data_IF_396843738907
#
_entry.id   IF_396843738907
#
_cell.length_a   1.000
_cell.length_b   1.000
_cell.length_c   1.000
_cell.angle_alpha   90.00
_cell.angle_beta   90.00
_cell.angle_gamma   90.00
#
_symmetry.space_group_name_H-M   'P 1'
#
loop_
_entity.id
_entity.type
_entity.pdbx_description
1 polymer ?
#
# COMPACT_ATOMS: atom_id res chain seq x y z
N UNK A 1 -2.25 -7.53 27.47
CA UNK A 1 -2.11 -8.63 26.42
C UNK A 1 -1.97 -7.35 25.34
N UNK A 2 -1.15 -6.86 24.56
CA UNK A 2 -1.00 -6.28 23.46
C UNK A 2 -2.00 -5.00 23.73
N UNK A 3 -0.96 -4.11 23.99
CA UNK A 3 -0.86 -2.70 22.94
C UNK A 3 -1.45 -2.52 21.66
N UNK A 4 -2.47 -2.07 20.96
CA UNK A 4 -2.84 -1.75 19.95
C UNK A 4 -2.17 -0.92 19.71
N UNK A 5 -0.87 -1.47 18.36
CA UNK A 5 -0.05 -0.23 18.03
C UNK A 5 -0.49 0.25 16.73
N UNK A 6 -0.78 1.73 16.91
CA UNK A 6 -2.12 2.41 16.51
C UNK A 6 -0.93 2.10 15.10
N UNK A 7 -2.02 1.20 14.35
CA UNK A 7 -1.72 1.09 12.62
C UNK A 7 -2.31 2.17 12.12
N UNK A 8 -1.04 2.83 11.09
CA UNK A 8 -1.65 3.88 10.66
C UNK A 8 -2.58 4.39 9.76
N UNK A 9 -3.37 2.78 9.23
CA UNK A 9 -4.09 2.87 8.53
C UNK A 9 -5.00 1.36 8.89
N UNK A 10 -6.73 2.16 9.05
CA UNK A 10 -6.49 0.38 9.73
C UNK A 10 -8.50 -0.15 9.42
N UNK A 11 -8.58 0.00 7.70
CA UNK A 11 -9.56 -0.55 7.30
C UNK A 11 -9.52 -2.13 7.32
N UNK A 12 -8.21 -2.81 7.02
CA UNK A 12 -8.51 -4.30 7.41
C UNK A 12 -6.97 -4.66 7.67
N UNK A 13 -7.00 -6.33 8.22
CA UNK A 13 -5.90 -6.97 8.57
C UNK A 13 -5.47 -7.83 7.26
N UNK A 14 -6.85 -8.32 6.25
CA UNK A 14 -6.82 -9.03 5.28
C UNK A 14 -5.55 -8.48 4.28
N UNK A 15 -4.48 -9.32 3.77
CA UNK A 15 -3.80 -9.14 2.69
C UNK A 15 -3.79 -9.61 1.54
N UNK A 16 -4.73 -10.25 0.86
CA UNK A 16 -4.85 -11.01 -0.62
C UNK A 16 -3.98 -9.94 -1.70
N UNK A 17 -3.58 -10.91 -2.55
CA UNK A 17 -3.30 -10.28 -4.12
C UNK A 17 -4.49 -9.49 -4.31
N UNK A 18 -3.75 -8.17 -4.78
CA UNK A 18 -4.39 -7.20 -5.15
C UNK A 18 -3.65 -6.48 -6.51
N UNK A 19 -4.62 -6.33 -8.03
CA UNK A 19 -4.13 -5.86 -8.93
C UNK A 19 -5.22 -5.29 -9.94
N UNK A 20 -5.33 -4.24 -10.62
CA UNK A 20 -6.18 -3.89 -11.58
C UNK A 20 -7.48 -4.42 -11.56
N UNK A 21 -8.49 -3.86 -11.29
CA UNK A 21 -9.74 -4.28 -11.03
C UNK A 21 -10.29 -4.91 -9.63
N UNK A 22 -9.32 -5.10 -8.49
CA UNK A 22 -9.15 -5.31 -7.58
C UNK A 22 -10.22 -4.12 -6.62
N UNK A 23 -10.91 -4.64 -5.90
CA UNK A 23 -11.90 -3.48 -4.89
C UNK A 23 -12.05 -3.91 -3.60
N UNK A 24 -12.35 -3.53 -2.57
CA UNK A 24 -12.94 -3.64 -1.32
C UNK A 24 -12.24 -2.61 -0.05
N UNK A 25 -12.28 -3.13 1.06
CA UNK A 25 -11.00 -2.12 2.51
C UNK A 25 -9.62 -2.98 2.57
N UNK A 26 -9.55 -4.16 1.42
CA UNK A 26 -8.18 -4.46 1.20
C UNK A 26 -6.89 -3.29 0.66
N UNK A 27 -7.72 -3.03 -0.42
CA UNK A 27 -7.60 -1.84 -1.39
C UNK A 27 -7.36 -0.30 -0.66
N UNK A 28 -8.06 -0.34 -0.01
CA UNK A 28 -8.45 1.01 0.83
C UNK A 28 -6.78 1.02 1.66
N UNK A 29 -6.64 0.07 1.89
CA UNK A 29 -5.50 -0.71 3.09
C UNK A 29 -4.15 -0.23 2.18
N UNK A 30 -3.87 -0.59 1.14
CA UNK A 30 -3.18 -0.88 -0.05
C UNK A 30 -2.96 1.24 -0.36
N UNK A 31 -3.60 1.57 -0.49
CA UNK A 31 -3.87 3.21 -0.69
C UNK A 31 -3.84 4.00 -0.02
N UNK A 32 -3.73 3.27 1.08
CA UNK A 32 -3.18 4.63 2.48
C UNK A 32 -1.68 3.93 2.62
N UNK A 33 -1.59 2.17 2.52
CA UNK A 33 -0.30 2.37 3.24
C UNK A 33 0.80 3.18 1.96
N UNK A 34 0.22 3.34 0.82
CA UNK A 34 1.09 3.86 -0.49
C UNK A 34 1.25 5.74 0.06
N UNK A 35 0.19 5.66 0.25
CA UNK A 35 0.32 7.46 0.79
C UNK A 35 1.12 7.26 1.68
N UNK A 36 0.88 6.81 2.70
CA UNK A 36 1.93 6.95 3.78
C UNK A 36 3.56 6.58 3.48
N UNK A 37 3.74 6.01 2.38
CA UNK A 37 5.74 5.31 2.19
C UNK A 37 5.73 5.87 1.21
N UNK A 38 5.20 6.97 0.66
CA UNK A 38 6.07 8.12 -0.79
C UNK A 38 5.30 9.30 -0.76
N UNK A 39 6.80 10.23 -1.41
CA UNK A 39 6.04 11.30 -1.51
C UNK A 39 5.34 11.91 -2.22
N UNK A 40 4.89 13.14 -2.50
CA UNK A 40 3.92 13.57 -3.68
C UNK A 40 2.24 13.58 -3.57
N UNK A 41 1.73 13.21 -4.67
CA UNK A 41 0.41 13.35 -4.89
C UNK A 41 -0.44 12.14 -3.76
N UNK A 42 -1.25 12.11 -3.07
CA UNK A 42 -2.32 11.33 -2.80
C UNK A 42 -3.07 10.49 -3.32
N UNK A 43 -3.37 9.34 -3.13
CA UNK A 43 -4.09 8.55 -4.20
C UNK A 43 -5.32 9.13 -3.10
N UNK A 44 -6.75 8.88 -4.31
CA UNK A 44 -7.72 8.46 -2.71
C UNK A 44 -7.89 6.70 -2.49
N UNK A 45 -8.33 7.20 -1.25
CA UNK A 45 -8.41 6.11 -0.31
C UNK A 45 -9.89 5.34 -0.46
N UNK A 46 -10.62 5.23 -2.45
CA UNK A 46 -11.68 4.76 -2.54
C UNK A 46 -11.97 3.11 -2.16
N UNK A 47 -11.23 2.77 -2.14
CA UNK A 47 -11.16 1.49 -2.55
C UNK A 47 -11.44 0.72 -3.69
N UNK A 48 -10.88 1.11 -4.50
CA UNK A 48 -11.06 0.87 -6.19
C UNK A 48 -9.31 1.11 -6.98
N UNK A 49 -9.37 -0.21 -7.16
CA UNK A 49 -7.77 -0.25 -7.59
C UNK A 49 -7.42 -0.15 -8.80
N UNK A 50 -7.46 1.29 -9.14
CA UNK A 50 -7.84 1.60 -10.83
C UNK A 50 -6.06 1.63 -11.63
N UNK A 51 -5.91 2.53 -12.45
CA UNK A 51 -5.18 2.53 -13.33
C UNK A 51 -3.84 3.51 -12.48
N UNK A 52 -4.52 4.67 -11.38
CA UNK A 52 -3.64 5.54 -10.61
C UNK A 52 -3.34 4.56 -9.42
N UNK A 53 -3.92 3.78 -8.73
CA UNK A 53 -3.45 2.84 -8.11
C UNK A 53 -2.44 2.11 -8.47
N UNK A 54 -2.73 1.83 -9.31
CA UNK A 54 -2.02 0.40 -10.47
C UNK A 54 -0.35 1.25 -10.30
N UNK A 55 -0.12 2.47 -11.10
CA UNK A 55 1.08 3.44 -11.26
C UNK A 55 1.49 3.84 -10.22
N UNK A 56 1.02 3.95 -8.78
CA UNK A 56 1.12 4.05 -7.82
C UNK A 56 2.43 3.31 -7.24
N UNK A 57 1.67 1.88 -7.12
CA UNK A 57 1.92 0.22 -6.78
C UNK A 57 3.41 0.72 -7.44
N UNK A 58 3.55 0.66 -8.92
CA UNK A 58 4.72 0.47 -9.71
C UNK A 58 5.37 1.07 -9.55
N UNK A 59 5.33 2.59 -9.03
CA UNK A 59 6.27 3.70 -8.46
C UNK A 59 7.05 2.96 -7.04
N UNK A 60 5.95 2.49 -6.34
CA UNK A 60 6.88 2.18 -4.72
C UNK A 60 7.29 1.06 -4.62
N UNK A 61 7.06 0.04 -5.99
CA UNK A 61 7.50 -1.18 -6.26
C UNK A 61 9.21 -1.00 -6.68
N UNK A 62 9.61 0.32 -7.25
CA UNK A 62 10.31 0.69 -7.99
C UNK A 62 11.61 1.12 -7.00
N UNK A 63 10.89 2.11 -6.11
CA UNK A 63 11.60 2.92 -5.01
C UNK A 63 12.46 1.87 -4.44
N UNK A 64 11.18 0.97 -3.62
CA UNK A 64 11.65 0.04 -2.88
C UNK A 64 12.46 -1.06 -3.32
N UNK A 65 13.04 -1.20 -4.48
CA UNK A 65 13.43 -1.47 -4.97
C UNK A 65 13.39 -3.84 -5.12
N UNK A 66 11.93 -3.79 -5.31
CA UNK A 66 11.54 -5.08 -5.69
C UNK A 66 11.13 -5.47 -6.71
N UNK A 67 10.51 -6.57 -7.13
CA UNK A 67 9.21 -7.15 -8.34
C UNK A 67 8.35 -5.40 -8.64
N UNK A 68 8.69 -5.20 -10.00
CA UNK A 68 7.59 -3.99 -10.39
C UNK A 68 6.59 -4.69 -11.34
N UNK A 69 5.72 -5.39 -10.69
CA UNK A 69 4.81 -6.13 -11.95
C UNK A 69 2.73 -5.10 -11.11
N UNK A 70 2.82 -4.44 -10.81
CA UNK A 70 1.71 -3.52 -10.50
C UNK A 70 1.15 -4.47 -9.32
N UNK A 71 1.25 -5.47 -9.27
CA UNK A 71 0.77 -6.16 -8.14
C UNK A 71 0.97 -5.99 -6.53
N UNK A 72 0.11 -5.66 -5.80
CA UNK A 72 0.12 -5.80 -4.29
C UNK A 72 0.10 -7.53 -3.81
N UNK A 73 1.06 -7.71 -3.81
CA UNK A 73 1.42 -9.71 -3.51
C UNK A 73 2.12 -9.51 -1.96
N UNK A 74 2.45 -10.76 -1.42
CA UNK A 74 2.54 -11.10 0.05
C UNK A 74 4.27 -9.89 -0.08
N UNK A 75 5.26 -9.91 -0.84
CA UNK A 75 6.20 -9.00 -0.93
C UNK A 75 6.11 -7.56 -0.70
N UNK A 76 5.10 -7.14 -2.15
CA UNK A 76 4.65 -5.59 -1.54
C UNK A 76 4.27 -5.39 -0.39
N UNK A 77 3.37 -6.37 0.10
CA UNK A 77 2.64 -6.12 1.07
C UNK A 77 3.46 -5.75 2.89
N UNK A 78 4.45 -6.89 2.72
CA UNK A 78 5.42 -6.78 3.59
C UNK A 78 5.97 -5.24 3.20
N UNK A 79 6.49 -5.04 2.09
CA UNK A 79 7.03 -3.56 2.33
C UNK A 79 6.43 -2.30 2.58
N UNK A 80 5.19 -2.38 1.96
CA UNK A 80 4.13 -1.19 2.54
C UNK A 80 3.96 -0.91 3.69
N UNK A 81 3.90 -2.49 4.46
CA UNK A 81 3.82 -2.27 6.08
C UNK A 81 5.32 -1.45 6.44
N UNK A 82 6.11 -2.18 6.73
CA UNK A 82 7.46 -1.58 6.75
C UNK A 82 7.60 -0.03 6.77
N UNK A 83 6.90 0.36 5.27
CA UNK A 83 7.58 1.46 4.97
C UNK A 83 6.22 2.26 5.33
N UNK A 84 5.09 1.84 5.58
CA UNK A 84 3.70 3.06 5.72
C UNK A 84 4.21 3.15 7.87
N UNK A 85 4.67 2.60 8.43
CA UNK A 85 5.40 2.52 9.58
C UNK A 85 6.61 3.45 9.85
N UNK A 86 6.72 3.53 9.01
CA UNK A 86 8.14 4.57 9.04
C UNK A 86 8.13 6.11 9.50
N UNK A 87 9.23 6.68 9.73
CA UNK A 87 9.69 7.76 9.98
C UNK A 87 9.59 8.93 8.78
N UNK A 88 10.24 7.97 7.78
CA UNK A 88 10.87 8.51 6.36
C UNK A 88 10.06 7.62 5.46
N UNK A 89 10.13 8.36 4.04
CA UNK A 89 9.56 7.61 3.08
C UNK A 89 10.81 7.18 1.93
N UNK A 90 10.13 6.04 1.32
CA UNK A 90 10.77 5.14 0.39
C UNK A 90 11.79 5.95 -0.62
N UNK A 91 10.69 6.85 -1.38
CA UNK A 91 11.10 7.60 -1.96
C UNK A 91 9.83 8.92 -1.76
#
# INVERSE_FOLDING_TARGET
>A
MTTTDSQPCNFTINRPTLKLGSSGEAVKQAQCYLNLSMQGDKLLEDGSFGPVTEAATKRFQKCAEITVDGIVAAQTWSFLTFWANSPDFVC
#
